data_IF_490301786206
#
_entry.id   IF_490301786206
#
_cell.length_a   1.000
_cell.length_b   1.000
_cell.length_c   1.000
_cell.angle_alpha   90.00
_cell.angle_beta   90.00
_cell.angle_gamma   90.00
#
_symmetry.space_group_name_H-M   'P 1'
#
loop_
_entity.id
_entity.type
_entity.pdbx_description
1 polymer ?
#
# COMPACT_ATOMS: atom_id res chain seq x y z
N UNK A 1 -24.12 75.65 14.13
CA UNK A 1 -24.64 74.22 14.34
C UNK A 1 -22.78 73.46 14.22
N UNK A 2 -22.55 72.48 14.65
CA UNK A 2 -21.59 72.22 15.08
C UNK A 2 -21.85 70.85 14.50
N UNK A 3 -21.00 69.95 13.52
CA UNK A 3 -20.76 69.19 12.82
C UNK A 3 -19.99 67.81 13.54
N UNK A 4 -20.36 67.21 14.16
CA UNK A 4 -19.83 65.78 14.64
C UNK A 4 -19.41 64.84 13.82
N UNK A 5 -18.51 64.02 13.78
CA UNK A 5 -17.78 63.09 12.67
C UNK A 5 -18.48 61.71 13.68
N UNK A 6 -19.32 61.25 13.56
CA UNK A 6 -19.34 60.02 13.70
C UNK A 6 -19.09 58.74 12.73
N UNK A 7 -18.55 57.59 12.87
CA UNK A 7 -17.92 56.55 12.45
C UNK A 7 -19.17 55.15 12.49
N UNK A 8 -19.60 55.32 11.15
CA UNK A 8 -21.00 54.07 11.16
C UNK A 8 -20.69 53.02 10.76
N UNK A 9 -20.82 51.99 11.45
CA UNK A 9 -19.87 50.52 11.03
C UNK A 9 -20.94 49.76 9.84
N UNK A 10 -20.50 49.84 8.58
CA UNK A 10 -21.69 49.16 7.54
C UNK A 10 -21.18 47.86 7.80
N UNK A 11 -21.92 47.24 7.72
CA UNK A 11 -22.09 45.60 8.02
C UNK A 11 -23.06 45.11 6.52
N UNK A 12 -21.70 44.64 5.66
CA UNK A 12 -22.62 43.92 4.58
C UNK A 12 -22.70 42.18 4.76
N UNK A 13 -23.49 41.66 4.71
CA UNK A 13 -24.00 40.30 5.22
C UNK A 13 -23.82 40.08 3.82
N UNK A 14 -22.43 39.06 3.65
CA UNK A 14 -22.06 37.95 3.17
C UNK A 14 -22.52 36.58 2.97
N UNK A 15 -22.97 35.75 2.26
CA UNK A 15 -23.33 34.36 1.74
C UNK A 15 -22.79 33.95 1.14
N UNK A 16 -22.04 32.76 2.10
CA UNK A 16 -20.83 32.00 1.07
C UNK A 16 -21.08 30.45 1.59
N UNK A 17 -20.86 29.95 0.40
CA UNK A 17 -20.66 28.18 0.68
C UNK A 17 -19.15 27.83 0.81
N UNK A 18 -18.82 26.88 1.68
CA UNK A 18 -17.60 26.47 1.97
C UNK A 18 -17.67 25.16 0.82
N UNK A 19 -16.85 24.43 0.05
CA UNK A 19 -16.42 23.76 -0.71
C UNK A 19 -15.43 23.23 -0.64
N UNK A 20 -15.09 22.14 -0.09
CA UNK A 20 -13.69 21.01 -0.55
C UNK A 20 -13.17 21.41 -1.43
N UNK A 21 -12.00 22.47 -1.24
CA UNK A 21 -10.53 22.08 -2.23
C UNK A 21 -10.51 20.71 -3.23
N UNK A 22 -10.25 19.84 -2.22
CA UNK A 22 -10.59 18.38 -2.94
C UNK A 22 -11.44 17.16 -2.24
N UNK A 23 -11.49 16.86 -3.21
CA UNK A 23 -12.31 15.56 -2.77
C UNK A 23 -12.24 14.42 -3.60
N UNK A 24 -12.62 12.80 -3.20
CA UNK A 24 -12.05 11.92 -3.66
C UNK A 24 -12.88 11.22 -3.21
N UNK A 25 -13.32 10.41 -4.06
CA UNK A 25 -14.34 8.68 -3.99
C UNK A 25 -13.54 7.27 -3.66
N UNK A 26 -13.88 6.56 -3.06
CA UNK A 26 -13.06 5.59 -2.27
C UNK A 26 -13.93 4.54 -2.92
N UNK A 27 -13.06 3.80 -3.66
CA UNK A 27 -13.55 2.04 -4.25
C UNK A 27 -13.00 1.36 -3.73
N UNK A 28 -13.10 0.20 -3.24
CA UNK A 28 -12.46 -1.07 -2.96
C UNK A 28 -11.86 -1.55 -4.35
N UNK A 29 -11.12 -2.36 -4.10
CA UNK A 29 -9.48 -3.01 -5.37
C UNK A 29 -9.80 -4.40 -4.81
N UNK A 30 -9.92 -5.11 -3.91
CA UNK A 30 -10.12 -6.54 -3.36
C UNK A 30 -11.40 -6.56 -2.89
N UNK A 31 -11.69 -7.81 -2.87
CA UNK A 31 -12.60 -8.49 -1.88
C UNK A 31 -12.02 -8.84 -0.66
N UNK A 32 -13.50 -8.80 0.38
CA UNK A 32 -13.75 -9.32 1.86
C UNK A 32 -13.97 -8.82 2.74
N UNK A 33 -14.14 -9.49 4.01
CA UNK A 33 -15.01 -9.14 4.81
C UNK A 33 -14.26 -7.45 5.49
N UNK A 34 -14.95 -6.47 5.84
CA UNK A 34 -15.18 -5.15 6.55
C UNK A 34 -14.60 -5.89 8.03
N UNK A 35 -13.36 -5.11 8.26
CA UNK A 35 -12.67 -5.40 9.82
C UNK A 35 -12.36 -4.08 10.74
N UNK A 36 -12.78 -4.39 11.80
CA UNK A 36 -12.54 -3.16 12.52
C UNK A 36 -11.60 -2.64 12.59
N UNK A 37 -10.75 -1.26 12.38
CA UNK A 37 -10.04 -0.74 12.19
C UNK A 37 -10.01 0.62 13.52
N UNK A 38 -8.80 1.03 13.63
CA UNK A 38 -9.18 2.00 15.12
C UNK A 38 -10.00 2.71 15.22
N UNK A 39 -10.60 3.16 14.26
CA UNK A 39 -11.67 4.70 14.21
C UNK A 39 -12.88 3.92 13.16
N UNK A 40 -13.77 4.26 13.75
CA UNK A 40 -15.17 4.22 13.30
C UNK A 40 -15.31 4.66 12.12
N UNK A 41 -15.21 4.22 11.19
CA UNK A 41 -15.69 4.73 9.56
C UNK A 41 -17.43 5.39 8.96
N UNK A 42 -17.35 6.34 9.98
CA UNK A 42 -18.33 7.33 9.96
C UNK A 42 -18.06 8.26 9.22
N UNK A 43 -19.64 9.38 8.85
CA UNK A 43 -19.46 10.41 8.41
C UNK A 43 -19.11 11.22 9.46
N UNK A 44 -18.25 12.38 9.23
CA UNK A 44 -17.90 13.54 10.40
C UNK A 44 -16.29 12.96 10.86
N UNK A 45 -15.37 11.33 10.64
CA UNK A 45 -14.67 11.29 11.36
C UNK A 45 -13.38 12.06 10.50
N UNK A 46 -12.63 12.36 10.98
CA UNK A 46 -11.36 12.92 10.95
C UNK A 46 -10.19 12.10 10.81
N UNK A 47 -9.55 12.04 9.83
CA UNK A 47 -8.51 11.30 8.90
C UNK A 47 -7.24 12.08 8.69
N UNK A 48 -5.88 11.67 9.52
CA UNK A 48 -4.86 11.90 8.77
C UNK A 48 -4.58 11.47 7.55
N UNK A 49 -3.48 12.23 6.25
CA UNK A 49 -2.88 11.59 4.67
C UNK A 49 -2.23 10.13 5.24
N UNK A 50 -2.43 9.06 5.09
CA UNK A 50 -2.14 7.75 5.00
C UNK A 50 -2.60 7.00 6.02
N UNK A 51 -3.35 7.38 7.03
CA UNK A 51 -4.49 6.87 8.19
C UNK A 51 -4.92 5.48 7.33
N UNK A 52 -5.00 4.79 7.97
CA UNK A 52 -6.34 3.55 7.94
C UNK A 52 -7.90 4.26 7.77
N UNK A 53 -8.48 3.91 7.06
CA UNK A 53 -9.85 3.71 6.83
C UNK A 53 -10.26 2.41 7.03
N UNK A 54 -10.26 1.91 5.91
CA UNK A 54 -10.59 0.43 6.11
C UNK A 54 -9.68 -0.86 5.90
N UNK A 55 -10.22 -1.79 6.76
CA UNK A 55 -9.32 -3.10 6.67
C UNK A 55 -10.24 -3.98 6.12
N UNK A 56 -9.88 -4.70 5.21
CA UNK A 56 -10.54 -6.28 4.55
C UNK A 56 -9.14 -7.34 4.67
N UNK A 57 -10.28 -8.08 5.54
CA UNK A 57 -9.82 -9.06 5.35
C UNK A 57 -8.78 -10.12 4.50
N UNK A 58 -7.56 -10.05 5.11
CA UNK A 58 -6.76 -10.25 4.09
C UNK A 58 -5.90 -11.77 4.14
N UNK A 59 -6.14 -12.41 5.32
CA UNK A 59 -5.73 -13.33 6.21
C UNK A 59 -4.80 -14.68 4.93
N UNK A 60 -5.98 -15.22 3.80
CA UNK A 60 -5.98 -16.03 3.27
C UNK A 60 -4.88 -15.86 2.04
N UNK A 61 -5.78 -14.64 1.70
CA UNK A 61 -4.23 -13.57 0.56
C UNK A 61 -2.78 -13.64 1.38
N UNK A 62 -2.78 -13.12 2.49
CA UNK A 62 -1.37 -12.60 3.40
C UNK A 62 -0.68 -14.40 3.38
N UNK A 63 -1.18 -15.15 3.57
CA UNK A 63 -0.81 -16.71 3.60
C UNK A 63 -0.35 -16.71 2.20
N UNK A 64 -0.70 -16.62 1.28
CA UNK A 64 -0.26 -17.09 -0.62
C UNK A 64 0.73 -16.43 -0.75
N UNK A 65 0.71 -14.89 -0.05
CA UNK A 65 1.88 -13.64 -0.27
C UNK A 65 3.46 -14.68 0.29
N UNK A 66 2.96 -15.42 1.70
CA UNK A 66 4.28 -15.75 2.51
C UNK A 66 4.76 -16.95 1.67
N UNK A 67 3.89 -17.85 1.12
CA UNK A 67 4.02 -18.57 0.36
C UNK A 67 4.98 -18.15 -0.71
N UNK A 68 4.54 -17.53 -1.90
CA UNK A 68 5.38 -17.01 -2.60
C UNK A 68 6.79 -16.51 -2.73
N UNK A 69 6.87 -15.61 -1.15
CA UNK A 69 7.97 -15.37 -0.50
C UNK A 69 8.98 -16.31 -0.56
N UNK A 70 8.60 -17.90 0.38
CA UNK A 70 9.19 -18.76 0.43
C UNK A 70 9.54 -19.28 -0.70
N UNK A 71 8.86 -19.60 -1.84
CA UNK A 71 9.59 -20.29 -2.92
C UNK A 71 10.32 -18.99 -3.72
N UNK A 72 10.19 -17.76 -3.92
CA UNK A 72 11.92 -17.33 -4.32
C UNK A 72 12.85 -17.35 -3.59
N UNK A 73 12.86 -17.18 -2.13
CA UNK A 73 13.94 -17.38 -0.81
C UNK A 73 14.99 -18.53 -1.59
N UNK A 74 13.60 -20.03 -1.26
CA UNK A 74 14.19 -20.94 -1.97
C UNK A 74 14.76 -21.50 -3.34
N UNK A 75 14.32 -20.97 -4.22
CA UNK A 75 15.07 -20.38 -5.50
C UNK A 75 16.16 -20.04 -5.46
N UNK A 76 16.50 -19.36 -4.57
CA UNK A 76 18.06 -18.18 -4.77
C UNK A 76 18.76 -19.56 -3.96
N UNK A 77 18.32 -20.18 -2.40
CA UNK A 77 19.21 -20.52 -1.68
C UNK A 77 19.56 -21.83 -2.37
N UNK A 78 18.55 -22.60 -3.77
CA UNK A 78 19.05 -23.74 -4.01
C UNK A 78 20.11 -23.18 -5.45
N UNK A 79 20.70 -22.27 -5.98
CA UNK A 79 21.36 -21.77 -6.86
C UNK A 79 22.80 -21.37 -5.92
N UNK A 80 22.56 -21.34 -4.86
CA UNK A 80 24.04 -20.98 -3.98
C UNK A 80 25.34 -20.96 -4.33
N UNK A 81 25.20 -22.86 -4.05
CA UNK A 81 26.44 -24.03 -4.30
C UNK A 81 26.91 -23.59 -5.93
N UNK A 82 26.04 -23.32 -7.08
CA UNK A 82 26.61 -23.29 -7.98
C UNK A 82 27.17 -22.12 -8.64
N UNK A 83 26.69 -20.75 -7.80
CA UNK A 83 27.01 -19.48 -7.62
C UNK A 83 28.55 -19.70 -6.58
N UNK A 84 28.29 -20.37 -5.75
CA UNK A 84 29.96 -20.42 -5.39
C UNK A 84 30.93 -20.33 -6.28
N UNK A 85 30.52 -21.94 -7.14
CA UNK A 85 31.58 -22.05 -7.61
C UNK A 85 31.81 -22.01 -9.19
N UNK A 86 30.76 -21.37 -9.91
CA UNK A 86 30.91 -21.02 -11.31
C UNK A 86 31.19 -19.31 -11.34
N UNK A 87 30.32 -19.12 -10.17
CA UNK A 87 29.98 -17.24 -10.34
C UNK A 87 30.77 -16.47 -8.47
N UNK A 88 32.04 -16.82 -8.58
CA UNK A 88 32.27 -16.37 -7.29
C UNK A 88 32.58 -15.03 -6.86
N UNK A 89 32.31 -13.91 -8.08
CA UNK A 89 32.44 -12.99 -7.77
C UNK A 89 31.16 -12.24 -7.63
N UNK A 90 29.69 -13.23 -7.51
CA UNK A 90 29.19 -12.23 -7.19
C UNK A 90 28.32 -13.26 -6.12
N UNK A 91 28.96 -14.31 -5.86
CA UNK A 91 28.32 -14.89 -4.34
C UNK A 91 27.71 -14.55 -3.34
N UNK A 92 28.72 -13.30 -2.90
CA UNK A 92 28.70 -12.35 -1.78
C UNK A 92 27.53 -11.78 -1.96
N UNK A 93 27.10 -11.04 -2.96
CA UNK A 93 26.21 -10.16 -3.14
C UNK A 93 24.66 -10.66 -2.47
N UNK A 94 24.67 -12.17 -3.26
CA UNK A 94 23.48 -13.11 -3.34
C UNK A 94 23.23 -13.22 -1.71
N UNK A 95 24.69 -13.66 -1.23
CA UNK A 95 24.48 -14.17 0.24
C UNK A 95 23.60 -13.18 0.84
N UNK A 96 24.01 -11.76 0.63
CA UNK A 96 23.70 -10.89 1.36
C UNK A 96 21.95 -10.16 1.70
N UNK A 97 21.97 -10.70 0.13
CA UNK A 97 20.67 -10.75 -0.38
C UNK A 97 19.62 -11.29 0.80
N UNK A 98 19.95 -12.66 0.76
CA UNK A 98 19.48 -13.63 1.59
C UNK A 98 19.63 -13.49 2.64
N UNK A 99 20.05 -12.85 3.40
CA UNK A 99 20.40 -12.47 5.03
C UNK A 99 19.68 -11.64 5.40
N UNK A 100 19.40 -10.56 4.57
CA UNK A 100 18.36 -9.30 4.56
C UNK A 100 16.97 -10.33 4.67
N UNK A 101 17.04 -10.61 3.39
CA UNK A 101 15.34 -11.31 3.60
C UNK A 101 14.40 -11.95 4.44
N UNK A 102 13.38 -10.67 4.84
CA UNK A 102 12.75 -11.41 5.85
C UNK A 102 11.19 -11.21 5.43
N UNK A 103 10.74 -12.46 5.77
CA UNK A 103 8.91 -12.79 5.11
C UNK A 103 8.42 -12.30 5.89
N UNK A 104 8.72 -11.30 7.23
CA UNK A 104 7.49 -10.58 7.55
C UNK A 104 7.84 -9.45 7.27
N UNK A 105 8.50 -8.89 6.33
CA UNK A 105 8.60 -7.62 5.87
C UNK A 105 8.84 -7.46 3.89
N UNK A 106 8.22 -6.26 3.48
CA UNK A 106 8.37 -6.45 2.00
C UNK A 106 10.01 -6.86 1.49
N UNK A 107 9.46 -7.68 0.37
CA UNK A 107 10.88 -8.04 -0.36
C UNK A 107 12.08 -7.22 -0.92
N UNK A 108 12.99 -7.22 -0.66
CA UNK A 108 13.80 -6.32 -0.94
C UNK A 108 14.27 -6.40 -2.52
N UNK A 109 15.00 -5.64 -2.96
CA UNK A 109 15.02 -5.38 -4.67
C UNK A 109 16.25 -6.05 -4.89
N UNK A 110 16.13 -7.44 -5.54
CA UNK A 110 16.75 -8.00 -6.19
C UNK A 110 18.17 -7.74 -6.31
N UNK A 111 19.28 -8.19 -6.77
CA UNK A 111 20.76 -7.42 -6.61
C UNK A 111 20.94 -6.98 -7.99
N UNK A 112 21.71 -5.99 -8.42
CA UNK A 112 21.95 -6.02 -10.25
C UNK A 112 22.87 -6.94 -10.63
N UNK A 113 21.86 -7.16 -11.62
CA UNK A 113 22.72 -8.22 -12.69
C UNK A 113 23.95 -7.74 -13.03
N UNK A 114 25.06 -8.00 -12.89
CA UNK A 114 26.14 -7.04 -13.50
C UNK A 114 27.01 -7.60 -15.33
N UNK A 115 26.44 -8.93 -15.27
CA UNK A 115 27.29 -9.53 -16.62
C UNK A 115 26.06 -10.23 -17.44
N UNK A 116 26.43 -10.32 -18.23
CA UNK A 116 25.25 -11.27 -19.56
C UNK A 116 25.13 -12.37 -18.77
N UNK A 117 26.30 -13.34 -18.39
CA UNK A 117 26.41 -14.80 -18.02
C UNK A 117 25.88 -14.88 -16.51
N UNK A 118 25.96 -13.78 -15.49
CA UNK A 118 25.12 -13.95 -14.66
C UNK A 118 23.17 -13.73 -14.79
N UNK A 119 22.76 -12.65 -16.09
CA UNK A 119 21.85 -12.44 -15.92
C UNK A 119 21.35 -13.87 -16.75
N UNK A 120 21.74 -14.34 -17.37
CA UNK A 120 21.00 -15.35 -18.27
C UNK A 120 21.28 -16.91 -17.40
N UNK A 121 22.14 -16.85 -16.04
CA UNK A 121 21.90 -17.73 -15.36
C UNK A 121 20.71 -17.55 -14.09
N UNK A 122 20.89 -16.12 -13.56
CA UNK A 122 19.92 -15.88 -12.50
C UNK A 122 18.51 -15.86 -13.29
N UNK A 123 18.06 -14.93 -14.70
CA UNK A 123 17.21 -15.51 -15.22
C UNK A 123 16.18 -17.06 -15.81
N UNK A 124 17.18 -17.68 -16.16
CA UNK A 124 17.33 -18.69 -16.34
C UNK A 124 16.70 -19.99 -15.33
N UNK A 125 16.87 -19.56 -14.33
CA UNK A 125 16.38 -20.76 -13.06
C UNK A 125 15.21 -19.63 -12.62
N UNK A 126 14.58 -18.65 -13.30
CA UNK A 126 13.40 -18.67 -12.76
C UNK A 126 13.13 -17.31 -11.62
N UNK A 127 14.33 -16.94 -10.81
CA UNK A 127 14.35 -16.10 -9.73
C UNK A 127 14.00 -14.57 -10.33
N UNK A 128 14.29 -14.17 -11.15
CA UNK A 128 13.28 -12.79 -11.91
C UNK A 128 11.86 -12.68 -11.70
N UNK A 129 11.59 -14.26 -12.48
CA UNK A 129 10.25 -14.13 -13.01
C UNK A 129 9.28 -14.47 -11.22
N UNK A 130 10.19 -15.43 -10.39
CA UNK A 130 9.00 -15.54 -9.29
C UNK A 130 9.35 -13.98 -8.37
N UNK A 131 10.87 -13.37 -8.28
CA UNK A 131 10.46 -12.00 -7.74
C UNK A 131 9.24 -11.07 -8.36
N UNK A 132 8.87 -11.14 -9.40
CA UNK A 132 8.13 -10.11 -9.53
C UNK A 132 6.52 -10.50 -9.71
N UNK A 133 6.59 -11.87 -9.20
CA UNK A 133 5.48 -12.38 -9.11
C UNK A 133 4.99 -12.33 -7.20
N UNK A 134 5.96 -12.24 -6.63
CA UNK A 134 5.83 -11.80 -5.14
C UNK A 134 5.62 -10.11 -4.98
N UNK A 135 6.25 -9.09 -5.72
CA UNK A 135 5.94 -8.12 -5.72
C UNK A 135 4.55 -7.73 -6.27
N UNK A 136 4.04 -7.91 -7.01
CA UNK A 136 2.84 -8.40 -7.87
C UNK A 136 1.69 -8.40 -6.67
N UNK A 137 2.06 -9.62 -6.03
CA UNK A 137 1.56 -10.05 -4.93
C UNK A 137 1.34 -9.32 -3.43
N UNK A 138 2.36 -8.55 -3.60
CA UNK A 138 2.78 -7.20 -2.25
C UNK A 138 2.26 -6.05 -2.31
N UNK A 139 2.11 -5.91 -3.47
CA UNK A 139 1.23 -4.60 -4.03
C UNK A 139 -0.34 -5.33 -4.02
N UNK A 140 -0.84 -6.11 -4.17
CA UNK A 140 -2.59 -6.65 -4.06
C UNK A 140 -2.36 -6.27 -2.71
N UNK A 141 -1.72 -6.94 -2.04
CA UNK A 141 -1.96 -7.10 0.00
C UNK A 141 -2.21 -5.57 0.21
N UNK A 142 -1.26 -5.22 -0.12
CA UNK A 142 -1.44 -3.55 0.44
C UNK A 142 -2.88 -2.72 -0.08
N UNK A 143 -3.54 -3.49 -1.33
CA UNK A 143 -5.11 -3.31 -1.26
C UNK A 143 -6.28 -3.31 -0.32
N UNK A 144 -6.04 -4.45 0.37
CA UNK A 144 -6.60 -4.67 1.79
C UNK A 144 -7.17 -3.86 2.74
N UNK A 145 -5.86 -3.20 2.95
CA UNK A 145 -5.64 -1.68 3.73
C UNK A 145 -5.66 -0.20 3.06
N UNK A 146 -7.00 0.52 3.37
CA UNK A 146 -7.70 1.71 2.54
C UNK A 146 -7.46 2.53 3.24
N UNK A 147 -6.41 3.51 2.95
CA UNK A 147 -5.86 4.86 3.35
C UNK A 147 -6.32 6.20 2.78
N UNK A 148 -6.25 6.73 4.15
CA UNK A 148 -6.68 8.40 3.29
C UNK A 148 -5.30 8.76 2.29
N UNK A 149 -5.94 9.14 1.42
CA UNK A 149 -5.07 9.71 0.24
C UNK A 149 -4.80 10.99 0.73
N UNK A 150 -5.65 12.15 1.67
CA UNK A 150 -4.69 12.99 2.42
C UNK A 150 -5.33 12.87 3.81
N UNK A 151 -5.11 14.22 4.28
CA UNK A 151 -5.88 14.45 5.36
C UNK A 151 -6.96 15.28 5.20
N UNK A 152 -8.24 15.17 5.93
CA UNK A 152 -9.73 15.29 5.72
C UNK A 152 -10.71 14.65 6.72
N UNK A 153 -12.24 15.18 6.27
CA UNK A 153 -13.36 14.47 7.13
C UNK A 153 -13.59 13.97 5.72
N UNK A 154 -14.14 12.30 6.51
CA UNK A 154 -15.08 11.67 5.89
C UNK A 154 -16.28 12.44 5.84
N UNK A 155 -17.30 12.29 4.52
CA UNK A 155 -18.22 13.09 4.30
C UNK A 155 -19.72 12.21 4.36
N UNK A 156 -19.29 10.66 3.34
CA UNK A 156 -20.21 9.64 3.41
C UNK A 156 -19.83 8.31 3.69
N UNK A 157 -20.76 7.36 4.22
CA UNK A 157 -19.54 5.85 4.75
C UNK A 157 -20.83 5.49 4.36
N UNK A 158 -20.31 4.42 3.10
CA UNK A 158 -21.50 3.74 2.64
C UNK A 158 -21.32 1.82 3.29
N UNK A 159 -20.61 1.59 3.19
CA UNK A 159 -19.98 -0.18 4.36
C UNK A 159 -20.01 0.26 5.82
N UNK A 160 -20.07 -1.29 5.96
CA UNK A 160 -20.17 -1.28 8.11
C UNK A 160 -19.30 -2.25 8.14
N UNK A 161 -18.73 -2.42 9.65
CA UNK A 161 -17.81 -3.55 9.85
C UNK A 161 -18.63 -4.69 10.05
N UNK A 162 -17.77 -5.72 9.62
CA UNK A 162 -18.61 -7.11 9.18
C UNK A 162 -19.06 -6.99 7.59
N UNK A 163 -19.63 -6.07 7.06
CA UNK A 163 -20.03 -6.65 5.99
C UNK A 163 -18.94 -6.77 4.79
N UNK A 164 -19.59 -7.79 3.95
CA UNK A 164 -18.78 -8.27 2.96
C UNK A 164 -18.63 -6.95 1.69
N UNK A 165 -17.66 -6.25 1.85
CA UNK A 165 -17.13 -5.49 0.54
C UNK A 165 -16.42 -6.49 -0.78
N UNK A 166 -17.22 -5.55 -2.06
CA UNK A 166 -16.43 -6.60 -3.46
C UNK A 166 -15.67 -5.46 -4.19
N UNK A 167 -15.03 -6.25 -4.95
CA UNK A 167 -14.50 -5.53 -5.89
C UNK A 167 -15.08 -4.21 -6.50
N UNK A 168 -14.64 -3.18 -6.82
CA UNK A 168 -15.39 -2.12 -7.41
C UNK A 168 -16.66 -1.10 -7.02
N UNK A 169 -16.44 -1.66 -5.41
CA UNK A 169 -17.46 -1.07 -4.57
C UNK A 169 -17.36 0.32 -4.19
N UNK A 170 -18.17 1.36 -4.41
CA UNK A 170 -17.74 2.53 -3.46
C UNK A 170 -18.18 2.43 -1.90
N UNK A 171 -16.87 2.93 -1.13
CA UNK A 171 -17.13 2.77 0.27
C UNK A 171 -17.42 4.24 0.79
N UNK A 172 -17.15 5.18 0.39
CA UNK A 172 -17.33 6.56 0.68
C UNK A 172 -17.09 7.79 -0.14
#
# INVERSE_FOLDING_TARGET
DTVQNTTIPIVIPANGSLVAKRRVELYAEVQGIFQTSGKLFKPGQKYRGGETLIRIDAAEYYAGVQSAKSNLYNAIAAIMPDLRLDFPEVFQKWQTYLNNFDLNKTTPTLPELTSDKEKYFITGRGIVSNYYTVKNQEQRLAKYNIRAPFSGILTEALVTEGSLVRNGQKLG
#
